data_IF_570283775921
#
_entry.id   IF_570283775921
#
_cell.length_a   1.000
_cell.length_b   1.000
_cell.length_c   1.000
_cell.angle_alpha   90.00
_cell.angle_beta   90.00
_cell.angle_gamma   90.00
#
_symmetry.space_group_name_H-M   'P 1'
#
loop_
_entity.id
_entity.type
_entity.pdbx_description
1 polymer ?
#
# COMPACT_ATOMS: atom_id res chain seq x y z
N UNK A 1 -11.89 -8.84 -21.07
CA UNK A 1 -11.20 -9.86 -20.55
C UNK A 1 -10.14 -8.95 -19.96
N UNK A 2 -9.49 -8.81 -18.59
CA UNK A 2 -8.54 -8.43 -18.16
C UNK A 2 -8.08 -9.29 -17.45
N UNK A 3 -7.15 -10.51 -17.80
CA UNK A 3 -6.00 -11.33 -16.89
C UNK A 3 -5.39 -10.76 -15.91
N UNK A 4 -6.25 -10.58 -14.49
CA UNK A 4 -5.54 -10.36 -13.18
C UNK A 4 -4.31 -11.43 -13.60
N UNK A 5 -3.25 -10.83 -13.67
CA UNK A 5 -1.79 -11.39 -13.41
C UNK A 5 -1.54 -11.35 -11.56
N UNK A 6 -2.29 -12.81 -10.88
CA UNK A 6 -1.52 -12.25 -9.49
C UNK A 6 0.05 -12.90 -9.68
N UNK A 7 0.83 -12.08 -8.78
CA UNK A 7 2.22 -12.93 -8.51
C UNK A 7 1.95 -13.38 -7.45
N UNK A 8 2.42 -14.79 -8.11
CA UNK A 8 2.51 -16.38 -7.50
C UNK A 8 3.44 -16.55 -5.95
N UNK A 9 4.60 -15.31 -5.72
CA UNK A 9 5.87 -15.49 -5.55
C UNK A 9 5.95 -15.65 -4.47
N UNK A 10 5.32 -14.79 -3.18
CA UNK A 10 5.53 -15.27 -2.23
C UNK A 10 4.43 -16.23 -0.93
N UNK A 11 5.56 -17.40 -1.24
CA UNK A 11 4.85 -18.60 -0.89
C UNK A 11 5.29 -18.62 0.85
N UNK A 12 4.23 -19.15 1.96
CA UNK A 12 4.47 -19.43 3.27
C UNK A 12 5.91 -19.35 3.73
N UNK A 13 6.23 -18.76 4.72
CA UNK A 13 7.48 -18.72 5.52
C UNK A 13 8.51 -17.69 4.78
N UNK A 14 9.17 -17.16 5.59
CA UNK A 14 10.19 -16.13 5.40
C UNK A 14 10.60 -16.03 3.89
N UNK A 15 9.72 -14.35 3.96
CA UNK A 15 10.44 -13.77 2.41
C UNK A 15 11.56 -13.31 2.37
N UNK A 16 12.33 -13.71 1.61
CA UNK A 16 14.23 -13.64 1.42
C UNK A 16 13.94 -12.52 0.58
N UNK A 17 15.17 -11.89 0.66
CA UNK A 17 15.57 -10.63 -0.02
C UNK A 17 15.57 -10.60 -1.42
N UNK A 18 15.94 -11.80 -1.83
CA UNK A 18 15.17 -12.06 -3.58
C UNK A 18 14.14 -11.58 -3.71
N UNK A 19 13.31 -11.93 -2.97
CA UNK A 19 11.67 -12.20 -3.23
C UNK A 19 11.16 -10.48 -3.20
N UNK A 20 11.59 -10.15 -2.46
CA UNK A 20 11.38 -8.76 -2.08
C UNK A 20 11.72 -7.60 -2.85
N UNK A 21 13.27 -8.05 -3.90
CA UNK A 21 13.39 -7.47 -4.95
C UNK A 21 12.49 -7.57 -6.28
N UNK A 22 12.71 -8.96 -6.21
CA UNK A 22 11.26 -9.04 -7.48
C UNK A 22 10.19 -8.80 -7.53
N UNK A 23 9.58 -8.92 -6.06
CA UNK A 23 8.10 -7.81 -5.42
C UNK A 23 8.08 -6.59 -6.04
N UNK A 24 9.16 -5.87 -6.07
CA UNK A 24 9.63 -4.39 -5.70
C UNK A 24 9.86 -4.28 -7.44
N UNK A 25 10.34 -4.39 -8.23
CA UNK A 25 10.48 -4.87 -9.51
C UNK A 25 9.01 -4.84 -10.46
N UNK A 26 8.17 -6.02 -9.58
CA UNK A 26 7.04 -5.89 -10.08
C UNK A 26 6.10 -4.77 -9.48
N UNK A 27 6.18 -4.44 -8.43
CA UNK A 27 5.48 -3.10 -8.34
C UNK A 27 5.66 -1.73 -9.15
N UNK A 28 7.27 -1.43 -9.46
CA UNK A 28 7.48 -0.91 -10.82
C UNK A 28 6.93 -1.12 -12.12
N UNK A 29 6.82 -2.28 -12.47
CA UNK A 29 5.91 -2.49 -13.53
C UNK A 29 4.81 -1.91 -13.66
N UNK A 30 4.19 -1.75 -11.97
CA UNK A 30 2.72 -1.93 -11.93
C UNK A 30 2.64 -0.13 -11.64
N UNK A 31 3.74 0.60 -11.41
CA UNK A 31 3.43 2.05 -10.73
C UNK A 31 2.20 2.63 -12.16
N UNK A 32 2.40 2.85 -13.41
CA UNK A 32 1.34 3.14 -13.93
C UNK A 32 0.02 3.09 -13.48
N UNK A 33 -0.24 2.04 -12.86
CA UNK A 33 -1.75 1.87 -12.58
C UNK A 33 -1.84 2.42 -11.03
N UNK A 34 -0.55 3.11 -10.31
CA UNK A 34 -1.23 3.87 -8.97
C UNK A 34 -2.29 5.09 -9.22
N UNK A 35 -2.86 4.81 -8.48
CA UNK A 35 -4.27 6.12 -7.95
C UNK A 35 -3.67 6.82 -7.22
N UNK A 36 -4.36 8.46 -7.74
CA UNK A 36 -4.40 9.41 -6.21
C UNK A 36 -5.39 8.98 -5.36
N UNK A 37 -5.10 8.88 -4.25
CA UNK A 37 -6.14 9.02 -3.00
C UNK A 37 -6.28 10.01 -2.33
N UNK A 38 -7.46 10.50 -2.08
CA UNK A 38 -7.77 11.23 -1.28
C UNK A 38 -8.72 11.01 -0.20
N UNK A 39 -7.86 11.84 1.35
CA UNK A 39 -8.14 11.48 2.52
C UNK A 39 -9.37 11.92 2.84
N UNK A 40 -10.44 11.54 3.50
CA UNK A 40 -11.93 11.59 4.15
C UNK A 40 -11.46 11.32 5.58
N UNK A 41 -12.05 12.36 6.50
CA UNK A 41 -12.59 12.07 7.41
C UNK A 41 -13.57 11.19 7.44
N UNK A 42 -13.72 9.81 8.31
CA UNK A 42 -14.90 9.07 8.50
C UNK A 42 -15.71 8.91 9.82
N UNK A 43 -15.00 10.02 11.09
CA UNK A 43 -15.24 9.89 12.19
C UNK A 43 -16.52 9.88 12.78
N UNK A 44 -17.47 8.99 13.17
CA UNK A 44 -18.69 9.19 13.82
C UNK A 44 -18.72 8.84 15.22
N UNK A 45 -20.22 8.71 15.40
CA UNK A 45 -20.50 8.03 16.80
C UNK A 45 -19.95 6.20 17.01
N UNK A 46 -20.07 5.98 15.89
CA UNK A 46 -19.07 4.47 16.17
C UNK A 46 -17.89 3.75 15.59
N UNK A 47 -17.50 5.04 15.00
CA UNK A 47 -15.94 4.40 14.51
C UNK A 47 -15.26 6.21 14.86
N UNK A 48 -14.26 6.07 15.36
CA UNK A 48 -12.97 7.00 15.06
C UNK A 48 -11.92 6.17 14.70
N UNK A 49 -10.96 6.98 13.85
CA UNK A 49 -9.69 6.49 13.20
C UNK A 49 -8.08 7.01 14.36
N UNK A 50 -7.34 6.05 14.68
CA UNK A 50 -6.53 6.38 15.11
C UNK A 50 -5.66 6.35 14.32
N UNK A 51 -4.95 7.56 14.49
CA UNK A 51 -3.71 8.46 13.95
C UNK A 51 -2.60 7.14 13.59
N UNK A 52 -1.66 6.70 12.09
CA UNK A 52 -1.12 6.32 11.98
C UNK A 52 -1.43 4.65 12.01
N UNK A 53 -2.64 4.23 12.43
CA UNK A 53 -2.77 2.99 12.78
C UNK A 53 -3.66 2.58 11.68
N UNK A 54 -2.77 2.24 10.00
CA UNK A 54 -4.11 2.43 9.04
C UNK A 54 -4.63 1.12 8.59
N UNK A 55 -3.98 -0.17 9.38
CA UNK A 55 -4.00 -1.34 9.29
C UNK A 55 -5.91 -1.41 9.92
N UNK A 56 -4.94 -1.00 11.29
CA UNK A 56 -6.56 -1.83 12.23
C UNK A 56 -7.76 -0.84 11.59
N UNK A 57 -7.45 0.73 11.24
CA UNK A 57 -8.44 1.49 11.03
C UNK A 57 -9.58 1.13 9.98
N UNK A 58 -9.08 0.71 9.06
CA UNK A 58 -9.13 0.30 7.47
C UNK A 58 -10.41 -0.99 7.76
N UNK A 59 -9.79 -1.74 8.91
CA UNK A 59 -10.18 -3.21 9.11
C UNK A 59 -11.38 -3.27 10.12
N UNK A 60 -11.45 -2.02 10.80
CA UNK A 60 -12.54 -2.00 12.12
C UNK A 60 -13.17 -0.99 11.41
N UNK A 61 -13.36 -0.03 10.39
CA UNK A 61 -14.24 0.59 9.40
C UNK A 61 -15.15 -0.42 8.00
N UNK A 62 -14.25 -1.28 7.96
CA UNK A 62 -15.02 -1.97 6.71
C UNK A 62 -15.67 -3.58 7.82
N UNK A 63 -15.26 -3.71 9.00
CA UNK A 63 -16.27 -4.73 10.18
C UNK A 63 -17.35 -3.78 10.16
N UNK A 64 -17.21 -2.70 10.47
CA UNK A 64 -18.98 -1.91 10.69
C UNK A 64 -19.14 -1.54 9.47
N UNK A 65 -18.78 -0.73 7.80
CA UNK A 65 -19.53 -0.21 7.21
C UNK A 65 -19.80 -1.90 6.05
N UNK A 66 -20.35 -2.14 5.90
CA UNK A 66 -20.62 -3.66 4.95
C UNK A 66 -20.67 -3.17 3.42
N UNK A 67 -20.41 -1.95 3.19
CA UNK A 67 -20.58 -1.19 1.87
C UNK A 67 -19.00 -0.45 1.81
N UNK A 68 -17.84 -1.04 2.16
CA UNK A 68 -16.53 -1.08 2.84
C UNK A 68 -15.66 -2.30 2.05
N UNK A 69 -14.53 -1.92 1.65
CA UNK A 69 -13.96 -3.17 1.51
C UNK A 69 -12.26 -2.58 1.82
N UNK A 70 -11.52 -3.34 2.74
CA UNK A 70 -9.83 -3.02 2.95
C UNK A 70 -9.03 -3.23 1.78
N UNK A 71 -8.02 -2.38 1.20
CA UNK A 71 -7.24 -2.64 0.13
C UNK A 71 -6.20 -2.13 1.08
N UNK A 72 -5.15 -3.71 0.99
CA UNK A 72 -3.60 -3.00 0.85
C UNK A 72 -2.56 -2.94 -0.30
N UNK A 73 -1.50 -1.91 0.11
CA UNK A 73 -1.17 -1.39 -0.51
C UNK A 73 0.32 -0.29 -0.47
N UNK A 74 0.24 0.26 -0.96
CA UNK A 74 1.65 1.24 -1.24
C UNK A 74 1.36 2.85 -1.87
N UNK A 75 1.76 3.77 -0.82
CA UNK A 75 2.10 4.78 -1.02
C UNK A 75 3.20 4.80 -1.87
N UNK A 76 3.31 5.47 -3.14
CA UNK A 76 4.32 5.16 -4.01
C UNK A 76 4.85 6.88 -3.87
N UNK A 77 6.33 7.00 -3.22
CA UNK A 77 6.38 8.04 -2.98
C UNK A 77 8.08 8.25 -4.09
N UNK A 78 7.71 9.44 -5.07
CA UNK A 78 8.82 9.43 -6.19
C UNK A 78 9.69 10.11 -5.75
N UNK A 79 11.04 10.34 -5.43
CA UNK A 79 11.83 11.22 -5.16
C UNK A 79 12.13 12.13 -6.20
N UNK A 80 12.17 13.20 -6.56
CA UNK A 80 12.32 13.72 -8.20
C UNK A 80 13.84 13.71 -8.51
N UNK A 81 14.79 13.59 -7.52
CA UNK A 81 16.37 13.90 -7.54
C UNK A 81 16.99 12.47 -7.32
N UNK A 82 15.77 11.39 -7.49
CA UNK A 82 16.40 10.00 -7.18
C UNK A 82 15.93 9.06 -8.22
N UNK A 83 16.69 7.84 -8.46
CA UNK A 83 17.12 6.77 -9.63
C UNK A 83 15.73 5.95 -8.60
N UNK A 84 15.14 6.14 -7.29
CA UNK A 84 14.65 5.30 -6.39
C UNK A 84 13.21 5.58 -6.11
N UNK A 85 12.18 4.54 -6.33
CA UNK A 85 11.34 4.99 -5.77
C UNK A 85 11.16 4.49 -4.41
N UNK A 86 10.17 5.01 -3.52
CA UNK A 86 9.89 3.88 -2.24
C UNK A 86 8.67 4.07 -2.46
N UNK A 87 8.35 2.52 -1.73
CA UNK A 87 7.28 2.19 -1.81
C UNK A 87 6.67 2.02 -0.42
N UNK A 88 6.02 2.73 0.47
CA UNK A 88 5.81 2.92 1.78
C UNK A 88 4.35 1.67 2.47
N UNK A 89 4.35 1.19 2.97
CA UNK A 89 3.04 -0.02 3.12
C UNK A 89 1.89 0.99 3.70
N UNK A 90 1.03 0.78 2.92
CA UNK A 90 0.02 1.63 3.42
C UNK A 90 -1.54 0.84 3.55
N UNK A 91 -2.72 1.07 4.00
CA UNK A 91 -4.19 0.19 3.67
C UNK A 91 -5.43 1.66 3.70
N UNK A 92 -6.01 1.24 2.48
CA UNK A 92 -6.70 2.14 2.86
C UNK A 92 -8.48 1.24 2.47
N UNK A 93 -9.59 2.29 1.85
CA UNK A 93 -10.94 1.56 1.51
C UNK A 93 -11.38 1.42 0.65
N UNK A 94 -11.85 0.88 -0.60
CA UNK A 94 -12.71 0.84 -1.27
C UNK A 94 -14.38 0.83 -0.80
N UNK A 95 -14.89 1.91 -1.31
CA UNK A 95 -16.39 1.75 -1.63
C UNK A 95 -16.93 1.23 -2.31
N UNK A 96 -18.50 0.98 -1.73
CA UNK A 96 -18.84 -0.28 -2.68
C UNK A 96 -19.46 0.71 -4.29
N UNK A 97 -19.15 2.18 -4.40
CA UNK A 97 -19.15 2.68 -5.63
C UNK A 97 -17.82 2.43 -6.25
N UNK A 98 -17.01 2.27 -5.95
CA UNK A 98 -15.82 1.72 -6.46
C UNK A 98 -14.85 2.94 -5.87
N UNK A 99 -14.73 4.07 -5.33
CA UNK A 99 -14.01 4.93 -4.80
C UNK A 99 -13.09 4.64 -3.53
N UNK A 100 -11.89 4.80 -3.86
CA UNK A 100 -10.67 4.52 -3.24
C UNK A 100 -10.58 5.86 -2.20
N UNK A 101 -10.44 5.30 -0.83
CA UNK A 101 -10.60 6.54 -0.09
C UNK A 101 -9.29 6.47 1.11
N UNK A 102 -8.56 7.60 1.84
CA UNK A 102 -8.22 7.19 3.00
C UNK A 102 -8.56 7.83 4.03
N UNK A 103 -8.97 6.64 4.95
CA UNK A 103 -9.23 7.26 6.29
C UNK A 103 -8.94 7.19 7.18
N UNK A 104 -7.18 6.80 7.08
CA UNK A 104 -6.42 7.23 8.48
C UNK A 104 -6.02 8.75 8.81
N UNK A 105 -6.08 9.29 9.76
CA UNK A 105 -5.54 10.86 9.99
C UNK A 105 -3.78 10.44 9.92
N UNK A 106 -3.27 11.15 8.99
CA UNK A 106 -1.82 11.18 8.80
C UNK A 106 -1.54 13.22 8.77
N UNK A 107 -0.28 13.19 8.77
CA UNK A 107 -0.09 14.50 8.74
C UNK A 107 -0.82 15.58 7.96
N UNK A 108 -0.81 16.64 7.76
CA UNK A 108 -1.77 17.82 7.45
C UNK A 108 -0.65 17.84 5.99
N UNK A 109 0.07 17.54 5.48
CA UNK A 109 0.87 17.98 4.31
C UNK A 109 0.86 16.93 3.16
N UNK A 110 0.66 15.84 3.99
CA UNK A 110 0.27 14.80 2.63
C UNK A 110 -1.44 14.39 2.42
N UNK A 111 -1.71 15.87 1.70
CA UNK A 111 -3.31 15.73 1.31
C UNK A 111 -3.10 14.61 0.16
N UNK A 112 -2.46 14.60 -0.43
CA UNK A 112 -2.67 13.49 -1.79
C UNK A 112 -1.75 12.86 -1.93
N UNK A 113 -1.51 11.67 -2.62
CA UNK A 113 -0.82 10.73 -2.97
C UNK A 113 -0.78 9.51 -4.32
N UNK A 114 0.02 9.01 -4.80
CA UNK A 114 -0.07 7.77 -5.13
C UNK A 114 -0.29 6.56 -4.51
N UNK A 115 -1.07 5.51 -4.59
CA UNK A 115 -1.34 4.49 -4.25
C UNK A 115 -1.72 3.49 -5.21
N UNK A 116 -0.64 2.21 -4.77
CA UNK A 116 -0.82 1.02 -5.41
C UNK A 116 -1.02 -0.10 -4.65
N UNK A 117 -2.12 -1.26 -5.27
CA UNK A 117 -2.36 -2.07 -4.62
C UNK A 117 -1.22 -2.87 -4.50
N UNK A 118 -1.50 -3.85 -3.42
CA UNK A 118 -0.38 -4.70 -2.90
C UNK A 118 -0.79 -5.97 -4.04
N UNK A 119 -1.49 -6.12 -5.36
CA UNK A 119 -1.28 -7.79 -5.39
C UNK A 119 -1.44 -8.38 -4.70
N UNK A 120 -1.35 -8.33 -3.40
CA UNK A 120 -1.06 -10.07 -2.56
C UNK A 120 -1.89 -10.02 -2.25
N UNK A 121 -2.54 -11.50 -1.22
CA UNK A 121 -3.70 -11.54 -0.48
C UNK A 121 -3.24 -10.92 0.65
N UNK A 122 -4.55 -10.78 1.72
CA UNK A 122 -4.09 -9.89 2.81
C UNK A 122 -2.74 -10.65 4.10
N UNK A 123 -2.98 -12.29 3.98
CA UNK A 123 -1.99 -12.84 4.85
C UNK A 123 -0.62 -12.57 4.38
N UNK A 124 -0.18 -12.89 3.36
CA UNK A 124 0.71 -12.17 2.45
C UNK A 124 1.20 -11.08 2.44
N UNK A 125 0.62 -10.33 2.24
CA UNK A 125 0.83 -8.27 2.88
C UNK A 125 1.49 -8.63 4.24
N UNK A 126 0.54 -9.05 5.49
CA UNK A 126 0.63 -8.85 6.55
C UNK A 126 2.77 -9.62 6.90
N UNK A 127 2.39 -10.52 6.15
CA UNK A 127 3.41 -11.63 6.39
C UNK A 127 4.74 -10.66 5.88
N UNK A 128 5.05 -9.76 4.48
CA UNK A 128 5.68 -9.30 4.11
C UNK A 128 6.01 -7.92 4.81
N UNK A 129 5.10 -7.18 5.77
CA UNK A 129 5.13 -5.68 6.05
C UNK A 129 5.82 -5.95 7.78
N UNK A 130 5.60 -7.72 8.38
CA UNK A 130 6.09 -7.90 9.51
C UNK A 130 7.35 -7.87 9.10
N UNK A 131 7.57 -9.05 8.28
CA UNK A 131 9.33 -9.37 7.65
C UNK A 131 10.02 -7.90 7.55
N UNK A 132 9.83 -6.60 6.47
CA UNK A 132 10.38 -5.80 6.52
C UNK A 132 10.35 -4.81 7.72
N UNK A 133 9.26 -5.06 8.60
CA UNK A 133 9.74 -4.42 10.11
C UNK A 133 10.79 -5.18 10.70
N UNK A 134 10.62 -5.92 11.00
CA UNK A 134 12.06 -6.96 11.92
C UNK A 134 12.87 -6.83 11.05
N UNK A 135 13.45 -6.98 10.03
CA UNK A 135 14.87 -6.88 9.21
C UNK A 135 15.17 -5.41 8.91
N UNK A 136 14.05 -4.82 8.74
CA UNK A 136 14.94 -3.18 7.84
C UNK A 136 14.15 -2.13 9.75
N UNK A 137 13.51 -2.24 10.18
CA UNK A 137 12.88 -1.36 11.15
C UNK A 137 12.27 -0.50 11.03
N UNK A 138 11.79 -0.79 9.10
CA UNK A 138 10.64 -0.03 8.81
C UNK A 138 9.83 -0.87 7.76
N UNK A 139 9.21 -0.49 6.57
CA UNK A 139 7.94 -1.06 5.99
C UNK A 139 8.08 -0.49 4.56
N UNK A 140 9.32 0.07 4.15
CA UNK A 140 9.46 0.30 2.66
C UNK A 140 9.58 -0.64 2.30
N UNK A 141 9.48 -0.51 1.01
CA UNK A 141 10.58 -1.40 -0.46
C UNK A 141 10.93 -0.54 -1.29
N UNK A 142 12.37 0.07 -1.13
CA UNK A 142 12.62 0.67 -2.24
C UNK A 142 12.98 0.33 -3.61
N UNK A 143 13.23 0.42 -4.44
CA UNK A 143 13.58 -0.03 -5.66
C UNK A 143 13.93 0.90 -6.45
N UNK A 144 15.39 0.62 -7.77
CA UNK A 144 15.59 1.16 -8.61
C UNK A 144 14.92 1.70 -10.09
N UNK A 145 14.13 2.39 -10.14
CA UNK A 145 13.24 2.61 -11.32
C UNK A 145 14.10 3.40 -12.73
N UNK A 146 13.89 1.64 -13.12
CA UNK A 146 15.21 2.12 -14.70
C UNK A 146 14.83 3.12 -15.52
N UNK A 147 13.72 3.66 -15.33
CA UNK A 147 13.27 4.58 -16.34
C UNK A 147 13.44 6.13 -16.03
N UNK A 148 13.99 6.14 -14.58
CA UNK A 148 14.90 7.09 -14.09
C UNK A 148 16.18 7.41 -14.31
N UNK A 149 17.01 6.85 -15.20
CA UNK A 149 17.96 6.71 -15.31
C UNK A 149 18.94 8.31 -15.45
N UNK A 150 19.37 8.61 -14.94
CA UNK A 150 20.29 9.65 -14.75
C UNK A 150 20.24 11.22 -15.95
N UNK A 151 20.21 12.19 -15.47
CA UNK A 151 20.83 13.62 -16.18
C UNK A 151 22.32 13.28 -16.10
#
# INVERSE_FOLDING_TARGET
>A
MAVMLRYEGLAKGCCTQRQIEDYGKFLISKISEAQLIVKRCVDDESFSATKNHCHDNVDEYCNINKNANPIRGWICVDAVASPFVIFVSHSIVRMVSGELIDITPMNKDLQEYKFLPSYLNDEEFAELVEHLFVNQGNTNIMVKNPHKAGF
#
